data_IF_664682302584
#
_entry.id   IF_664682302584
#
_cell.length_a   1.000
_cell.length_b   1.000
_cell.length_c   1.000
_cell.angle_alpha   90.00
_cell.angle_beta   90.00
_cell.angle_gamma   90.00
#
_symmetry.space_group_name_H-M   'P 1'
#
loop_
_entity.id
_entity.type
_entity.pdbx_description
1 polymer ?
#
# COMPACT_ATOMS: atom_id res chain seq x y z
N UNK A 1 26.41 -34.51 39.33
CA UNK A 1 24.92 -33.97 39.50
C UNK A 1 24.58 -33.32 38.26
N UNK A 2 23.81 -34.09 37.32
CA UNK A 2 24.25 -33.03 36.12
C UNK A 2 23.03 -31.84 35.65
N UNK A 3 23.35 -31.33 35.01
CA UNK A 3 22.72 -30.04 34.56
C UNK A 3 21.35 -30.22 33.71
N UNK A 4 20.18 -29.14 34.22
CA UNK A 4 19.30 -28.87 33.70
C UNK A 4 19.02 -27.27 33.12
N UNK A 5 19.67 -26.56 32.42
CA UNK A 5 19.33 -25.50 31.79
C UNK A 5 18.19 -25.54 31.18
N UNK A 6 16.76 -25.77 31.35
CA UNK A 6 15.68 -25.58 30.44
C UNK A 6 15.53 -24.07 30.60
N UNK A 7 16.51 -23.51 29.23
CA UNK A 7 15.88 -22.49 28.45
C UNK A 7 14.93 -22.21 27.67
N UNK A 8 13.56 -21.82 28.60
CA UNK A 8 11.96 -21.61 27.65
C UNK A 8 12.51 -20.53 27.34
N UNK A 9 12.66 -20.84 26.18
CA UNK A 9 12.70 -19.11 25.88
C UNK A 9 11.13 -18.90 25.62
N UNK A 10 11.19 -17.57 26.58
CA UNK A 10 10.06 -16.72 27.50
C UNK A 10 9.45 -16.02 26.07
N UNK A 11 7.68 -17.13 25.94
CA UNK A 11 6.93 -16.55 25.09
C UNK A 11 6.77 -15.04 25.46
N UNK A 12 6.93 -13.73 24.53
CA UNK A 12 6.41 -12.46 25.27
C UNK A 12 5.68 -11.74 24.21
N UNK A 13 4.23 -11.22 24.71
CA UNK A 13 3.20 -10.94 24.70
C UNK A 13 2.66 -9.49 24.83
N UNK A 14 2.68 -8.56 23.62
CA UNK A 14 2.53 -7.52 23.56
C UNK A 14 1.29 -7.31 23.37
N UNK A 15 0.21 -6.57 24.32
CA UNK A 15 -1.22 -6.87 23.66
C UNK A 15 -1.47 -4.98 23.84
N UNK A 16 -1.84 -4.69 22.35
CA UNK A 16 -1.93 -3.08 22.05
C UNK A 16 -2.79 -2.77 22.22
N UNK A 17 -3.73 -3.39 22.78
CA UNK A 17 -5.28 -3.21 23.08
C UNK A 17 -5.26 -2.75 24.80
N UNK A 18 -4.59 -2.65 25.24
CA UNK A 18 -3.89 -2.23 26.18
C UNK A 18 -3.77 -0.56 26.07
N UNK A 19 -2.89 -0.21 24.91
CA UNK A 19 -2.56 1.15 24.18
C UNK A 19 -4.10 1.97 23.68
N UNK A 20 -4.57 1.07 22.97
CA UNK A 20 -5.71 1.68 22.28
C UNK A 20 -6.67 0.07 21.66
N UNK A 21 -7.83 0.31 22.75
CA UNK A 21 -8.62 -0.89 22.08
C UNK A 21 -8.69 -0.94 20.41
N UNK A 22 -8.74 -0.62 19.53
CA UNK A 22 -8.70 -0.40 18.04
C UNK A 22 -7.47 -0.80 17.33
N UNK A 23 -6.59 -0.97 18.55
CA UNK A 23 -5.45 -1.81 18.05
C UNK A 23 -5.38 -3.33 17.75
N UNK A 24 -5.68 -3.68 16.26
CA UNK A 24 -6.78 -5.41 16.34
C UNK A 24 -6.59 -5.17 14.71
N UNK A 25 -6.75 -6.17 14.29
CA UNK A 25 -7.08 -6.69 12.94
C UNK A 25 -5.99 -6.19 11.73
N UNK A 26 -4.64 -6.08 11.71
CA UNK A 26 -3.75 -5.50 11.12
C UNK A 26 -3.34 -6.63 9.96
N UNK A 27 -3.20 -6.69 8.73
CA UNK A 27 -2.77 -7.22 7.80
C UNK A 27 -1.53 -8.29 7.82
N UNK A 28 -0.35 -7.44 8.66
CA UNK A 28 0.57 -7.73 8.51
C UNK A 28 1.86 -6.77 9.35
N UNK A 29 2.82 -7.08 8.98
CA UNK A 29 3.80 -5.89 9.50
C UNK A 29 5.02 -6.13 9.10
N UNK A 30 6.14 -5.21 9.53
CA UNK A 30 7.15 -5.33 8.43
C UNK A 30 8.53 -4.68 9.65
N UNK A 31 9.75 -4.98 9.78
CA UNK A 31 10.95 -4.09 10.78
C UNK A 31 11.46 -3.47 10.03
N UNK A 32 12.21 -2.61 10.61
CA UNK A 32 12.98 -1.57 10.24
C UNK A 32 14.07 -0.92 11.41
N UNK A 33 14.91 -1.34 11.09
CA UNK A 33 16.53 -1.23 12.19
C UNK A 33 15.59 -1.78 13.55
N UNK A 34 15.49 -1.25 14.53
CA UNK A 34 14.92 -1.55 15.75
C UNK A 34 13.49 -2.00 16.56
N UNK A 35 12.73 -1.45 14.75
CA UNK A 35 11.63 -0.92 15.78
C UNK A 35 10.69 -2.25 14.10
N UNK A 36 9.51 -2.62 15.29
CA UNK A 36 8.14 -3.11 14.31
C UNK A 36 7.26 -2.54 13.76
N UNK A 37 6.79 -2.87 12.86
CA UNK A 37 5.66 -2.10 12.27
C UNK A 37 4.13 -2.85 12.17
N UNK A 38 3.23 -2.07 12.38
CA UNK A 38 2.35 -3.05 11.60
C UNK A 38 1.22 -2.13 11.40
N UNK A 39 0.58 -3.06 10.13
CA UNK A 39 0.18 -2.00 8.86
C UNK A 39 -1.60 -2.23 9.05
N UNK A 40 -2.06 -1.26 8.88
CA UNK A 40 -3.22 -1.21 9.44
C UNK A 40 -4.13 -1.14 8.33
N UNK A 41 -5.77 -2.60 8.89
CA UNK A 41 -6.34 -3.29 7.53
C UNK A 41 -7.75 -2.87 8.57
N UNK A 42 -7.94 -3.59 9.39
CA UNK A 42 -9.88 -3.84 9.91
C UNK A 42 -9.31 -3.24 11.41
N UNK A 43 -10.54 -2.59 11.88
CA UNK A 43 -10.94 -2.76 13.50
C UNK A 43 -11.90 -3.37 13.44
N UNK A 44 -12.21 -4.45 14.66
CA UNK A 44 -12.43 -5.53 14.91
C UNK A 44 -14.05 -5.21 15.25
N UNK A 45 -14.56 -3.48 15.53
CA UNK A 45 -16.02 -2.88 16.56
C UNK A 45 -16.85 -3.26 15.71
N UNK A 46 -16.72 -2.97 13.94
CA UNK A 46 -18.36 -2.77 13.23
C UNK A 46 -17.52 -3.92 12.09
N UNK A 47 -18.65 -4.77 11.62
CA UNK A 47 -18.63 -5.18 10.65
C UNK A 47 -18.18 -4.92 9.33
N UNK A 48 -16.96 -4.56 8.94
CA UNK A 48 -16.32 -3.77 7.52
C UNK A 48 -15.92 -2.79 7.56
N UNK A 49 -15.46 -2.27 8.86
CA UNK A 49 -14.58 -1.40 9.18
C UNK A 49 -13.03 -1.20 9.19
N UNK A 50 -12.56 -0.74 8.42
CA UNK A 50 -11.18 -0.32 8.00
C UNK A 50 -10.63 0.63 8.80
N UNK A 51 -9.42 0.54 9.37
CA UNK A 51 -8.35 1.28 9.77
C UNK A 51 -7.31 1.81 9.25
N UNK A 52 -6.94 3.10 9.84
CA UNK A 52 -6.03 3.85 9.46
C UNK A 52 -4.90 4.09 10.36
N UNK A 53 -4.55 3.48 11.41
CA UNK A 53 -3.75 3.06 13.13
C UNK A 53 -2.51 2.50 12.55
N UNK A 54 -1.91 3.40 12.00
CA UNK A 54 -0.53 1.94 11.87
C UNK A 54 -0.28 2.15 13.51
N UNK A 55 0.78 1.24 13.58
CA UNK A 55 1.41 1.21 14.94
C UNK A 55 2.97 0.65 14.43
N UNK A 56 3.86 1.32 15.28
CA UNK A 56 5.89 1.05 15.63
C UNK A 56 5.91 0.81 16.80
N UNK A 57 6.85 -0.01 17.39
CA UNK A 57 7.08 -0.87 18.69
C UNK A 57 8.28 -0.96 18.70
N UNK A 58 8.80 -0.73 19.73
CA UNK A 58 10.61 -0.69 19.87
C UNK A 58 10.90 -2.76 19.98
N UNK A 59 11.68 -2.97 19.23
CA UNK A 59 12.30 -4.87 19.07
C UNK A 59 12.69 -5.13 20.22
N UNK A 60 13.60 -3.86 21.15
CA UNK A 60 14.55 -4.29 22.19
C UNK A 60 13.72 -4.48 23.22
N UNK A 61 12.61 -3.63 23.13
CA UNK A 61 11.91 -3.39 25.15
C UNK A 61 10.61 -4.57 24.28
N UNK A 62 10.28 -4.49 23.62
CA UNK A 62 9.15 -5.23 23.40
C UNK A 62 7.90 -5.26 24.76
N UNK A 63 7.83 -4.10 24.52
CA UNK A 63 6.99 -3.36 26.20
C UNK A 63 5.78 -2.11 25.19
N UNK A 64 4.72 -2.02 26.12
CA UNK A 64 4.04 -0.64 25.76
C UNK A 64 3.64 0.55 25.86
N UNK A 65 5.60 1.05 26.75
CA UNK A 65 6.17 1.53 26.49
C UNK A 65 7.04 2.88 25.13
N UNK A 66 7.19 1.40 24.74
CA UNK A 66 7.98 1.51 23.06
C UNK A 66 6.85 1.66 22.21
N UNK A 67 5.93 1.77 22.34
CA UNK A 67 4.42 1.82 21.40
C UNK A 67 4.22 3.08 21.03
N UNK A 68 4.14 3.57 19.81
CA UNK A 68 3.72 4.62 19.10
C UNK A 68 2.48 4.44 17.98
N UNK A 69 1.19 5.03 18.03
CA UNK A 69 0.64 4.59 17.46
C UNK A 69 0.35 6.34 16.06
N UNK A 70 0.39 5.90 14.54
CA UNK A 70 0.07 6.97 13.55
C UNK A 70 -1.23 6.79 12.85
N UNK A 71 -2.00 7.91 13.26
CA UNK A 71 -3.61 7.64 12.47
C UNK A 71 -3.93 7.95 11.05
N UNK A 72 -3.38 7.32 10.03
CA UNK A 72 -3.26 8.09 8.99
C UNK A 72 -4.62 8.94 8.37
N UNK A 73 -5.53 8.28 9.26
CA UNK A 73 -6.98 9.11 9.35
C UNK A 73 -7.06 10.55 9.15
N UNK A 74 -5.94 11.25 10.02
CA UNK A 74 -5.52 12.60 10.25
C UNK A 74 -5.27 13.60 9.43
N UNK A 75 -4.55 12.68 8.57
CA UNK A 75 -3.74 12.99 7.33
C UNK A 75 -5.01 13.48 5.91
N UNK A 76 -5.90 11.97 5.67
CA UNK A 76 -7.03 11.39 4.94
C UNK A 76 -7.60 10.75 5.76
N UNK A 77 -9.21 10.89 5.47
CA UNK A 77 -10.07 9.97 6.03
C UNK A 77 -10.20 9.16 5.49
N UNK A 78 -9.64 8.93 4.18
CA UNK A 78 -10.03 7.31 3.35
C UNK A 78 -8.43 6.65 3.59
N UNK A 79 -7.63 7.19 4.84
CA UNK A 79 -6.09 5.85 4.70
C UNK A 79 -6.45 5.33 5.46
N UNK A 80 -7.19 4.32 5.08
CA UNK A 80 -7.33 3.06 6.00
C UNK A 80 -7.47 1.89 4.71
N UNK A 81 -7.18 0.65 5.61
CA UNK A 81 -7.42 -0.70 4.53
C UNK A 81 -6.09 -1.12 3.69
N UNK A 82 -5.40 -0.84 4.48
CA UNK A 82 -3.73 -1.02 3.46
C UNK A 82 -3.85 -3.01 3.58
N UNK A 83 -3.20 -3.55 2.57
CA UNK A 83 -3.28 -4.95 2.40
C UNK A 83 -1.47 -5.76 2.79
N UNK A 84 -0.99 -4.64 3.09
CA UNK A 84 0.69 -4.78 3.29
C UNK A 84 1.70 -3.79 3.24
N UNK A 85 2.58 -4.19 3.55
CA UNK A 85 3.78 -2.89 3.66
C UNK A 85 4.63 -2.86 3.60
N UNK A 86 5.86 -2.29 3.10
CA UNK A 86 7.53 -2.76 3.27
C UNK A 86 8.33 -1.18 3.65
N UNK A 87 9.79 -1.65 3.32
CA UNK A 87 10.27 -0.48 3.46
C UNK A 87 11.48 -0.36 2.24
N UNK A 88 11.56 0.88 1.94
CA UNK A 88 12.31 1.16 1.05
C UNK A 88 13.22 3.18 1.41
N UNK A 89 14.76 2.62 2.05
CA UNK A 89 14.92 3.80 2.24
C UNK A 89 14.85 4.35 3.82
N UNK A 90 14.92 5.18 4.03
CA UNK A 90 13.73 5.85 5.08
C UNK A 90 12.73 6.22 5.62
N UNK A 91 12.01 5.31 4.20
CA UNK A 91 10.38 5.19 4.24
C UNK A 91 9.93 3.74 4.55
N UNK A 92 8.91 4.11 5.03
CA UNK A 92 7.50 2.63 5.15
C UNK A 92 6.39 3.18 3.99
N UNK A 93 6.23 1.81 3.01
CA UNK A 93 5.38 2.22 2.22
C UNK A 93 4.26 1.33 2.01
N UNK A 94 3.12 1.81 2.25
CA UNK A 94 1.80 1.17 2.60
C UNK A 94 1.39 0.99 0.82
N UNK A 95 0.31 -0.35 0.60
CA UNK A 95 -0.04 -1.07 -0.23
C UNK A 95 -1.73 -0.46 -0.34
N UNK A 96 -1.99 0.24 -0.57
CA UNK A 96 -3.91 0.55 -0.37
C UNK A 96 -4.62 -1.05 -1.35
N UNK A 97 -5.31 -0.92 -0.55
CA UNK A 97 -6.22 -2.17 -1.16
C UNK A 97 -8.25 -1.98 -0.89
N UNK A 98 -8.32 -1.40 0.46
CA UNK A 98 -10.12 -0.98 0.34
C UNK A 98 -9.88 -0.56 1.74
N UNK A 99 -11.14 0.61 1.83
CA UNK A 99 -11.20 1.75 3.14
C UNK A 99 -12.99 1.55 3.26
N UNK A 100 -13.65 1.76 2.78
CA UNK A 100 -14.55 1.29 2.88
C UNK A 100 -15.26 2.65 2.34
N UNK A 101 -14.97 3.58 1.65
CA UNK A 101 -15.34 4.44 1.02
C UNK A 101 -16.06 4.47 -0.67
N UNK A 102 -17.20 3.65 -0.21
CA UNK A 102 -18.02 3.73 -1.95
C UNK A 102 -18.58 4.67 -2.53
N UNK A 103 -18.67 6.15 -1.78
CA UNK A 103 -18.77 7.19 -2.17
C UNK A 103 -18.00 7.83 -3.28
N UNK A 104 -16.73 7.96 -2.31
CA UNK A 104 -15.30 8.45 -2.77
C UNK A 104 -14.39 8.10 -3.44
N UNK A 105 -14.47 6.60 -3.97
CA UNK A 105 -13.83 5.59 -4.88
C UNK A 105 -13.74 5.48 -5.76
N UNK A 106 -12.90 5.56 -6.64
CA UNK A 106 -13.12 5.24 -8.24
C UNK A 106 -14.19 4.17 -8.44
N UNK A 107 -15.12 4.62 -9.09
CA UNK A 107 -16.56 3.58 -9.60
C UNK A 107 -17.49 3.33 -8.69
N UNK A 108 -17.37 3.59 -7.59
CA UNK A 108 -17.76 3.07 -6.70
C UNK A 108 -17.54 2.25 -5.70
N UNK A 109 -16.15 1.26 -6.12
CA UNK A 109 -15.41 0.39 -5.66
C UNK A 109 -14.73 0.74 -3.93
N UNK A 110 -14.93 -0.74 -3.49
CA UNK A 110 -14.35 -0.40 -1.96
C UNK A 110 -12.90 0.23 -1.77
N UNK A 111 -11.97 -0.37 -3.44
CA UNK A 111 -10.45 -0.41 -3.38
C UNK A 111 -10.15 1.20 -3.51
N UNK A 112 -9.62 1.50 -2.79
CA UNK A 112 -8.65 3.04 -3.42
C UNK A 112 -7.51 3.14 -3.97
N UNK A 113 -6.95 3.77 -4.95
CA UNK A 113 -5.46 3.93 -5.36
C UNK A 113 -4.09 4.68 -4.56
N UNK A 114 -4.84 5.18 -3.16
CA UNK A 114 -3.29 6.34 -3.13
C UNK A 114 -2.66 5.20 -2.05
N UNK A 115 -1.18 5.08 -2.44
CA UNK A 115 -0.10 4.67 -2.28
C UNK A 115 0.34 5.83 -0.65
N UNK A 116 0.76 5.22 0.12
CA UNK A 116 1.24 6.20 1.76
C UNK A 116 2.41 5.61 1.69
N UNK A 117 3.35 6.76 1.54
CA UNK A 117 4.85 6.79 2.30
C UNK A 117 4.81 7.70 3.65
N UNK A 118 5.36 7.00 4.49
CA UNK A 118 5.84 7.13 6.06
C UNK A 118 6.75 7.43 6.35
N UNK A 119 7.65 8.72 6.67
CA UNK A 119 9.49 9.01 7.26
C UNK A 119 9.40 8.53 8.26
N UNK A 120 10.51 7.31 8.19
CA UNK A 120 10.86 6.49 9.47
C UNK A 120 11.64 7.29 10.68
N UNK A 121 12.05 8.62 10.01
CA UNK A 121 12.92 9.58 11.39
C UNK A 121 11.42 10.55 11.40
N UNK A 122 10.19 10.70 10.95
CA UNK A 122 9.16 11.51 11.22
C UNK A 122 7.86 10.84 11.19
N UNK A 123 7.56 9.82 12.35
CA UNK A 123 6.55 9.37 12.52
C UNK A 123 5.41 9.67 13.38
N UNK A 124 5.21 10.58 12.42
CA UNK A 124 4.19 11.73 12.65
C UNK A 124 3.26 12.40 11.49
N UNK A 125 2.22 12.75 11.59
CA UNK A 125 1.47 13.36 10.35
C UNK A 125 1.81 13.90 9.65
N UNK A 126 2.96 14.61 9.52
CA UNK A 126 4.00 15.70 8.65
C UNK A 126 4.72 14.77 8.16
N UNK A 127 5.55 13.58 8.82
CA UNK A 127 6.20 12.66 7.91
C UNK A 127 5.15 11.81 6.97
N UNK A 128 4.16 12.03 6.36
CA UNK A 128 3.15 11.09 6.18
C UNK A 128 3.27 11.76 4.63
N UNK A 129 3.76 11.24 3.17
CA UNK A 129 3.49 11.55 1.68
C UNK A 129 2.29 10.65 1.16
N UNK A 130 1.52 11.18 0.46
CA UNK A 130 0.61 10.05 -0.21
C UNK A 130 0.46 10.46 -1.80
N UNK A 131 0.36 9.62 -2.77
CA UNK A 131 0.58 9.65 -3.90
C UNK A 131 -1.07 8.65 -4.28
N UNK A 132 -1.52 9.38 -4.99
CA UNK A 132 -2.99 8.30 -5.75
C UNK A 132 -2.30 8.11 -7.29
N UNK A 133 -2.30 6.77 -7.28
CA UNK A 133 -1.96 6.11 -7.91
C UNK A 133 -3.12 5.56 -9.34
N UNK A 134 -4.26 6.17 -9.27
CA UNK A 134 -5.10 6.78 -10.26
C UNK A 134 -5.40 8.13 -11.00
N UNK A 135 -4.68 9.29 -10.66
CA UNK A 135 -4.37 10.28 -11.02
C UNK A 135 -3.06 10.71 -11.79
N UNK A 136 -1.91 9.50 -11.51
CA UNK A 136 -0.91 9.58 -12.07
C UNK A 136 -1.13 8.98 -13.55
N UNK A 137 -1.23 9.68 -14.74
CA UNK A 137 -1.51 9.31 -16.18
C UNK A 137 -0.87 8.41 -16.23
N UNK A 138 -1.02 7.54 -17.19
CA UNK A 138 -0.67 6.18 -17.82
C UNK A 138 1.01 6.66 -18.68
N UNK A 139 1.64 7.29 -18.26
CA UNK A 139 3.02 7.63 -18.85
C UNK A 139 3.21 6.43 -20.11
N UNK A 140 2.98 5.10 -19.48
CA UNK A 140 3.74 3.90 -19.95
C UNK A 140 2.83 3.81 -21.40
N UNK A 141 2.02 3.80 -21.25
CA UNK A 141 0.37 3.59 -22.69
C UNK A 141 0.88 5.02 -23.47
N UNK A 142 1.69 5.27 -23.64
CA UNK A 142 1.95 6.45 -24.53
C UNK A 142 3.35 5.72 -25.42
N UNK A 143 4.36 4.98 -24.79
CA UNK A 143 5.26 4.39 -25.13
C UNK A 143 5.03 3.58 -26.28
N UNK A 144 3.66 2.86 -26.32
CA UNK A 144 3.74 1.74 -27.04
C UNK A 144 2.67 2.29 -28.71
N UNK A 145 2.48 3.05 -28.80
CA UNK A 145 1.68 3.39 -29.77
C UNK A 145 2.22 4.17 -30.77
N UNK A 146 3.80 3.78 -30.61
CA UNK A 146 4.53 4.50 -32.52
C UNK A 146 5.38 3.14 -32.89
N UNK A 147 4.45 2.28 -33.55
CA UNK A 147 4.77 1.25 -34.67
C UNK A 147 3.83 0.64 -35.16
N UNK A 148 2.77 1.35 -35.81
CA UNK A 148 1.88 0.83 -36.72
C UNK A 148 1.14 2.02 -37.70
N UNK A 149 2.08 2.58 -37.99
CA UNK A 149 1.77 3.15 -39.60
C UNK A 149 2.71 3.70 -40.21
N UNK A 150 3.38 2.60 -40.99
CA UNK A 150 4.48 2.76 -42.37
C UNK A 150 4.05 1.44 -43.15
N UNK A 151 3.35 1.36 -43.89
CA UNK A 151 4.06 0.09 -45.20
C UNK A 151 2.38 -0.29 -45.88
N UNK A 152 2.21 0.24 -47.10
CA UNK A 152 1.22 -0.36 -48.30
C UNK A 152 0.11 -0.14 -47.90
N UNK A 153 -0.76 1.24 -48.56
CA UNK A 153 -1.23 1.51 -50.12
C UNK A 153 -2.00 0.46 -50.96
N UNK A 154 -3.00 0.67 -51.08
CA UNK A 154 -4.58 0.29 -51.69
C UNK A 154 -4.57 0.13 -53.29
N UNK A 155 -4.97 -0.94 -53.74
CA UNK A 155 -5.06 -1.45 -55.27
C UNK A 155 -5.43 -2.31 -55.30
N UNK A 156 -7.01 -1.90 -54.90
CA UNK A 156 -8.40 -2.74 -56.04
C UNK A 156 -8.12 -2.68 -57.38
N UNK A 157 -8.14 -3.90 -58.09
CA UNK A 157 -7.86 -4.21 -59.90
C UNK A 157 -9.02 -3.50 -60.09
N UNK A 158 -9.13 -2.95 -61.25
CA UNK A 158 -10.02 -2.18 -62.41
C UNK A 158 -8.77 -2.28 -63.61
N UNK A 159 -9.46 -3.28 -64.14
CA UNK A 159 -8.71 -3.30 -65.71
C UNK A 159 -9.28 -2.01 -66.26
N UNK A 160 -8.10 -1.72 -67.45
CA UNK A 160 -8.48 -0.78 -68.85
C UNK A 160 -7.34 -0.95 -69.41
N UNK A 161 -7.00 -1.45 -70.66
CA UNK A 161 -6.76 -1.55 -71.31
C UNK A 161 -5.46 -0.20 -72.01
N UNK A 162 -4.31 -0.68 -72.35
CA UNK A 162 -3.08 0.32 -73.06
C UNK A 162 -3.03 -0.53 -74.50
N UNK A 163 -3.11 -0.03 -75.36
CA UNK A 163 -2.36 -0.42 -76.82
C UNK A 163 -1.19 0.74 -77.22
N UNK A 164 -0.22 -0.07 -77.50
CA UNK A 164 0.74 0.64 -78.50
C UNK A 164 0.73 1.17 -79.28
N UNK A 165 0.62 2.14 -79.90
CA UNK A 165 0.71 2.54 -81.29
C UNK A 165 2.64 2.20 -81.39
N UNK A 166 2.99 1.92 -82.79
CA UNK A 166 3.80 2.32 -84.25
C UNK A 166 3.00 2.40 -84.84
#
# INVERSE_FOLDING_TARGET
MILLWYFVHAVKVLDLTEVDPDLRGFTGGFAAGHWGFLVPFKNKEADGEFSGKMVRFDLRTFDHAGVTVLDLTRVELSLRGFVGGFTHGRYAILSPYANGNTTGNYRGRSQFSQMVAVDLTDFTVEGVSVVDLAATSRQQASKLKRRANSGAVWMVLGVNHCRAQE
#
